data_IF_429490842229
#
_entry.id   IF_429490842229
#
_cell.length_a   1.000
_cell.length_b   1.000
_cell.length_c   1.000
_cell.angle_alpha   90.00
_cell.angle_beta   90.00
_cell.angle_gamma   90.00
#
_symmetry.space_group_name_H-M   'P 1'
#
loop_
_entity.id
_entity.type
_entity.pdbx_description
1 polymer ?
#
# COMPACT_ATOMS: atom_id res chain seq x y z
N UNK A 1 -44.23 19.51 23.44
CA UNK A 1 -43.57 17.92 24.34
C UNK A 1 -44.11 16.79 23.06
N UNK A 2 -43.00 16.54 21.92
CA UNK A 2 -43.18 15.78 21.19
C UNK A 2 -41.34 15.29 21.01
N UNK A 3 -41.64 13.55 21.31
CA UNK A 3 -39.75 13.46 20.89
C UNK A 3 -39.68 13.37 19.79
N UNK A 4 -38.10 13.98 19.71
CA UNK A 4 -37.15 13.71 18.93
C UNK A 4 -36.73 12.07 18.63
N UNK A 5 -36.96 11.61 17.31
CA UNK A 5 -36.62 10.45 16.95
C UNK A 5 -35.43 10.51 16.48
N UNK A 6 -34.48 9.81 17.13
CA UNK A 6 -32.87 9.86 16.55
C UNK A 6 -32.68 8.62 15.63
N UNK A 7 -32.48 9.56 14.19
CA UNK A 7 -32.13 8.66 13.03
C UNK A 7 -30.92 8.00 13.39
N UNK A 8 -30.75 6.73 13.58
CA UNK A 8 -29.10 6.14 13.47
C UNK A 8 -28.52 5.93 11.88
N UNK A 9 -27.75 6.32 11.77
CA UNK A 9 -26.96 6.03 10.67
C UNK A 9 -26.75 4.78 10.47
N UNK A 10 -27.16 3.98 8.92
CA UNK A 10 -26.95 2.84 8.32
C UNK A 10 -25.05 2.72 8.22
N UNK A 11 -24.23 1.61 8.90
CA UNK A 11 -23.42 0.69 7.98
C UNK A 11 -22.27 1.15 7.97
N UNK A 12 -21.53 1.15 8.62
CA UNK A 12 -19.94 0.88 8.40
C UNK A 12 -19.87 -0.88 7.96
N UNK A 13 -20.74 -1.58 7.61
CA UNK A 13 -20.87 -3.08 6.99
C UNK A 13 -19.92 -3.30 5.22
N UNK A 14 -20.93 -2.07 4.76
CA UNK A 14 -20.57 -2.09 3.24
C UNK A 14 -19.23 -2.40 3.13
N UNK A 15 -18.80 -0.98 2.97
CA UNK A 15 -16.85 -0.46 2.68
C UNK A 15 -16.21 -1.86 3.14
N UNK A 16 -16.59 -2.84 4.01
CA UNK A 16 -15.70 -3.84 4.87
C UNK A 16 -16.32 -4.85 3.80
N UNK A 17 -17.43 -5.67 3.53
CA UNK A 17 -18.15 -6.30 2.43
C UNK A 17 -17.29 -6.25 1.34
N UNK A 18 -17.17 -4.97 0.91
CA UNK A 18 -17.00 -4.94 -1.01
C UNK A 18 -14.91 -5.40 -1.00
N UNK A 19 -14.37 -4.65 -0.26
CA UNK A 19 -12.69 -5.21 -0.23
C UNK A 19 -12.50 -6.72 0.39
N UNK A 20 -13.24 -6.93 1.04
CA UNK A 20 -13.17 -8.64 1.84
C UNK A 20 -13.76 -9.18 0.35
N UNK A 21 -14.60 -8.76 -0.24
CA UNK A 21 -15.51 -9.36 -1.52
C UNK A 21 -14.16 -9.68 -2.88
N UNK A 22 -14.01 -8.13 -3.33
CA UNK A 22 -12.60 -8.14 -3.92
C UNK A 22 -11.09 -8.97 -3.67
N UNK A 23 -10.89 -8.74 -2.47
CA UNK A 23 -8.98 -10.01 -2.27
C UNK A 23 -10.20 -11.41 -2.06
N UNK A 24 -11.48 -11.90 -1.42
CA UNK A 24 -11.44 -13.06 -2.35
C UNK A 24 -12.10 -13.90 -3.29
N UNK A 25 -12.30 -12.61 -4.70
CA UNK A 25 -12.21 -13.06 -6.06
C UNK A 25 -10.79 -13.28 -6.88
N UNK A 26 -9.87 -12.41 -5.98
CA UNK A 26 -8.16 -12.35 -6.18
C UNK A 26 -7.96 -13.66 -6.11
N UNK A 27 -7.97 -14.11 -4.73
CA UNK A 27 -7.46 -15.47 -4.03
C UNK A 27 -7.68 -16.51 -4.78
N UNK A 28 -9.14 -16.95 -5.16
CA UNK A 28 -9.23 -18.23 -5.91
C UNK A 28 -9.11 -18.33 -7.34
N UNK A 29 -8.45 -17.65 -8.27
CA UNK A 29 -8.34 -17.30 -9.58
C UNK A 29 -6.86 -17.54 -9.35
N UNK A 30 -5.60 -17.39 -8.49
CA UNK A 30 -4.39 -17.61 -8.26
C UNK A 30 -4.15 -18.73 -7.43
N UNK A 31 -4.81 -19.17 -6.86
CA UNK A 31 -4.99 -20.86 -5.83
C UNK A 31 -4.88 -21.84 -7.14
N UNK A 32 -5.89 -21.67 -8.36
CA UNK A 32 -6.09 -22.81 -9.12
C UNK A 32 -4.95 -22.95 -10.40
N UNK A 33 -3.99 -21.51 -10.18
CA UNK A 33 -2.98 -21.60 -11.29
C UNK A 33 -1.87 -22.64 -9.84
N UNK A 34 -1.95 -22.12 -8.82
CA UNK A 34 -0.78 -22.83 -7.89
C UNK A 34 -1.01 -24.37 -7.35
N UNK A 35 -2.10 -24.99 -7.11
CA UNK A 35 -2.44 -26.41 -7.50
C UNK A 35 -2.19 -27.04 -8.79
N UNK A 36 -2.55 -26.40 -9.92
CA UNK A 36 -2.05 -26.69 -11.45
C UNK A 36 -0.68 -27.21 -11.50
N UNK A 37 0.10 -26.09 -10.68
CA UNK A 37 1.43 -26.01 -10.90
C UNK A 37 2.35 -27.48 -10.58
N UNK A 38 1.76 -27.46 -8.86
CA UNK A 38 2.25 -28.35 -8.12
C UNK A 38 1.53 -30.00 -8.31
N UNK A 39 0.05 -30.16 -8.75
CA UNK A 39 -0.55 -31.35 -9.77
C UNK A 39 0.89 -31.73 -10.79
N UNK A 40 0.72 -30.80 -12.12
CA UNK A 40 1.73 -30.87 -13.21
C UNK A 40 3.35 -31.22 -12.60
N UNK A 41 3.49 -30.50 -11.67
CA UNK A 41 5.17 -31.13 -11.01
C UNK A 41 5.01 -32.91 -10.30
N UNK A 42 3.96 -33.12 -9.59
CA UNK A 42 3.67 -34.37 -9.31
C UNK A 42 3.15 -35.81 -10.39
N UNK A 43 2.45 -35.29 -11.44
CA UNK A 43 2.40 -35.61 -12.60
C UNK A 43 3.61 -36.27 -13.42
N UNK A 44 4.41 -35.00 -13.18
CA UNK A 44 5.44 -35.38 -14.01
C UNK A 44 6.75 -35.93 -13.07
N UNK A 45 7.02 -36.06 -11.69
CA UNK A 45 6.93 -37.06 -10.81
C UNK A 45 6.82 -38.60 -11.17
N UNK A 46 5.67 -38.76 -11.33
CA UNK A 46 5.04 -39.65 -11.28
C UNK A 46 4.86 -40.77 -12.59
N UNK A 47 5.54 -39.47 -13.40
CA UNK A 47 5.43 -40.35 -15.21
C UNK A 47 7.22 -40.79 -15.34
N UNK A 48 7.78 -40.37 -14.71
CA UNK A 48 9.40 -40.53 -14.31
C UNK A 48 9.59 -41.54 -13.87
N UNK A 49 8.38 -42.28 -12.75
CA UNK A 49 8.80 -42.99 -11.90
C UNK A 49 8.03 -44.44 -12.77
N UNK A 50 6.93 -44.69 -13.15
CA UNK A 50 6.24 -45.19 -13.78
C UNK A 50 7.06 -45.61 -15.17
N UNK A 51 8.19 -44.87 -15.83
CA UNK A 51 8.61 -45.49 -17.32
C UNK A 51 9.99 -46.39 -16.65
N UNK A 52 9.82 -46.21 -15.11
CA UNK A 52 10.85 -46.93 -14.77
C UNK A 52 10.55 -48.61 -14.17
N UNK A 53 8.99 -48.54 -14.08
CA UNK A 53 8.36 -49.59 -13.68
C UNK A 53 8.69 -51.03 -14.67
N UNK A 54 9.14 -51.32 -15.99
CA UNK A 54 9.36 -51.88 -16.56
C UNK A 54 10.73 -52.18 -16.52
N UNK A 55 12.04 -52.01 -16.01
CA UNK A 55 13.32 -51.98 -15.64
C UNK A 55 13.04 -53.19 -14.18
N UNK A 56 12.01 -53.05 -13.07
CA UNK A 56 12.11 -53.80 -12.52
C UNK A 56 11.60 -55.05 -12.54
N UNK A 57 11.17 -55.51 -13.38
CA UNK A 57 11.01 -57.02 -14.16
C UNK A 57 11.77 -57.43 -14.88
N UNK A 58 13.40 -57.65 -14.70
CA UNK A 58 14.70 -57.88 -15.91
C UNK A 58 14.29 -59.59 -15.21
N UNK A 59 13.91 -60.33 -16.57
CA UNK A 59 14.21 -61.79 -16.51
C UNK A 59 15.71 -62.04 -16.80
N UNK A 60 16.49 -61.73 -16.17
CA UNK A 60 18.11 -62.36 -16.47
C UNK A 60 19.04 -61.10 -15.33
N UNK A 61 19.92 -61.53 -14.60
CA UNK A 61 21.11 -61.43 -13.90
C UNK A 61 22.04 -60.74 -14.27
N UNK A 62 22.47 -59.42 -13.94
CA UNK A 62 24.08 -58.93 -13.86
C UNK A 62 23.52 -57.24 -13.16
N UNK A 63 24.72 -56.11 -13.37
CA UNK A 63 25.36 -56.21 -12.26
C UNK A 63 25.56 -55.21 -11.41
N UNK A 64 26.44 -54.50 -9.97
CA UNK A 64 26.86 -53.66 -9.05
C UNK A 64 25.96 -52.40 -9.54
N UNK A 65 24.68 -51.95 -9.02
CA UNK A 65 24.05 -51.34 -8.92
C UNK A 65 24.05 -50.11 -8.18
N UNK A 66 24.60 -48.75 -8.45
CA UNK A 66 24.96 -47.64 -7.29
C UNK A 66 25.17 -46.80 -8.44
N UNK A 67 24.30 -45.88 -8.78
CA UNK A 67 24.03 -44.43 -8.05
C UNK A 67 22.54 -43.88 -7.95
N UNK A 68 21.66 -44.50 -8.93
CA UNK A 68 20.45 -43.30 -9.80
C UNK A 68 19.64 -43.39 -8.38
N UNK A 69 19.16 -44.35 -7.15
CA UNK A 69 18.61 -44.28 -6.33
C UNK A 69 19.10 -42.55 -5.49
N UNK A 70 20.20 -42.17 -5.50
CA UNK A 70 20.65 -40.79 -4.70
C UNK A 70 20.45 -39.96 -5.82
N UNK A 71 20.75 -40.29 -6.80
CA UNK A 71 20.41 -39.06 -7.40
C UNK A 71 18.17 -38.82 -7.58
N UNK A 72 17.41 -39.65 -7.59
CA UNK A 72 16.33 -39.25 -7.21
C UNK A 72 15.85 -38.94 -5.47
N UNK A 73 16.49 -39.53 -5.20
CA UNK A 73 17.04 -38.81 -3.50
C UNK A 73 16.81 -37.05 -3.19
N UNK A 74 17.82 -36.35 -4.41
CA UNK A 74 18.18 -35.16 -4.47
C UNK A 74 17.24 -34.51 -5.01
N UNK A 75 16.53 -35.05 -6.33
CA UNK A 75 15.68 -34.50 -6.92
C UNK A 75 14.73 -33.59 -5.90
N UNK A 76 13.70 -34.92 -5.35
CA UNK A 76 13.29 -34.76 -4.37
C UNK A 76 13.14 -33.89 -3.05
N UNK A 77 14.81 -33.71 -2.84
CA UNK A 77 15.04 -32.83 -1.93
C UNK A 77 15.12 -31.38 -2.44
N UNK A 78 15.65 -31.13 -4.06
CA UNK A 78 15.19 -30.15 -4.69
C UNK A 78 14.12 -29.48 -4.61
N UNK A 79 12.91 -30.61 -4.96
CA UNK A 79 11.59 -30.11 -5.28
C UNK A 79 11.37 -29.31 -3.87
N UNK A 80 11.39 -30.06 -2.75
CA UNK A 80 11.07 -30.14 -1.84
C UNK A 80 11.67 -28.65 -1.19
N UNK A 81 12.77 -28.40 -1.21
CA UNK A 81 13.17 -26.97 -1.11
C UNK A 81 12.76 -25.43 -1.68
N UNK A 82 12.13 -25.89 -3.32
CA UNK A 82 11.79 -25.41 -4.48
C UNK A 82 10.09 -24.77 -3.37
N UNK A 83 9.74 -25.72 -3.21
CA UNK A 83 8.16 -25.50 -2.59
C UNK A 83 8.48 -25.46 -1.44
N UNK A 84 9.27 -25.48 -0.15
CA UNK A 84 9.36 -24.32 0.88
C UNK A 84 9.75 -22.75 0.29
N UNK A 85 10.56 -22.80 -0.56
CA UNK A 85 10.72 -21.03 -0.80
C UNK A 85 9.74 -20.54 -1.49
N UNK A 86 8.57 -21.42 -2.51
CA UNK A 86 7.93 -21.15 -2.71
C UNK A 86 6.69 -20.37 -1.47
N UNK A 87 6.41 -21.42 -0.57
CA UNK A 87 5.25 -21.00 0.27
C UNK A 87 6.13 -19.66 1.19
N UNK A 88 7.37 -19.87 1.43
CA UNK A 88 8.14 -18.65 2.53
C UNK A 88 8.05 -17.52 1.41
N UNK A 89 8.38 -17.04 0.01
CA UNK A 89 8.20 -16.38 -1.01
C UNK A 89 6.38 -15.72 -0.72
N UNK A 90 5.32 -16.53 -0.72
CA UNK A 90 3.70 -16.26 -0.94
C UNK A 90 3.85 -15.83 1.04
N UNK A 91 4.19 -16.36 1.89
CA UNK A 91 4.07 -15.74 3.06
C UNK A 91 4.76 -13.90 3.30
N UNK A 92 5.77 -13.86 3.32
CA UNK A 92 6.49 -12.77 2.65
C UNK A 92 5.70 -11.93 2.10
N UNK A 93 4.79 -12.05 1.06
CA UNK A 93 3.88 -11.15 -0.19
C UNK A 93 2.84 -10.48 0.93
N UNK A 94 2.41 -11.99 1.66
CA UNK A 94 1.01 -11.67 2.58
C UNK A 94 1.21 -10.48 3.41
N UNK A 95 2.49 -11.21 4.25
CA UNK A 95 2.77 -10.25 5.79
C UNK A 95 3.28 -8.71 5.46
N UNK A 96 3.97 -8.42 4.04
CA UNK A 96 4.23 -7.29 3.71
C UNK A 96 2.75 -6.23 3.31
N UNK A 97 1.73 -6.61 2.61
CA UNK A 97 0.68 -6.34 1.86
C UNK A 97 -0.51 -6.13 2.94
N UNK A 98 -0.23 -6.93 4.29
CA UNK A 98 -1.36 -7.17 5.58
C UNK A 98 -1.15 -5.72 6.16
N UNK A 99 0.77 -5.59 6.54
CA UNK A 99 1.15 -4.46 7.13
C UNK A 99 1.10 -3.34 6.28
N UNK A 100 0.80 -2.89 5.30
CA UNK A 100 1.02 -2.00 4.58
C UNK A 100 -0.97 -1.53 4.38
N UNK A 101 -1.58 -2.20 4.61
CA UNK A 101 -3.62 -1.92 4.78
C UNK A 101 -3.31 -1.97 6.45
N UNK A 102 -2.49 -2.23 7.15
CA UNK A 102 -2.93 -1.58 8.67
C UNK A 102 -2.53 -0.50 8.71
N UNK A 103 -1.63 -0.10 8.24
CA UNK A 103 -0.75 1.08 8.07
C UNK A 103 -1.29 2.38 7.48
N UNK A 104 -2.02 2.10 6.59
CA UNK A 104 -3.44 2.88 5.29
C UNK A 104 -4.18 3.50 6.61
N UNK A 105 -4.66 2.04 6.93
CA UNK A 105 -6.09 2.16 8.01
C UNK A 105 -6.14 3.31 8.94
N UNK A 106 -4.26 2.94 9.49
CA UNK A 106 -3.97 3.75 10.91
C UNK A 106 -4.04 5.13 10.54
N UNK A 107 -3.09 5.18 9.54
CA UNK A 107 -2.87 6.54 8.66
C UNK A 107 -4.11 7.33 8.60
N UNK A 108 -5.15 6.80 7.72
CA UNK A 108 -6.43 6.77 7.72
C UNK A 108 -7.48 7.57 9.04
N UNK A 109 -7.07 6.65 10.45
CA UNK A 109 -8.01 6.91 10.96
C UNK A 109 -7.46 7.94 12.29
N UNK A 110 -6.18 8.10 11.99
CA UNK A 110 -4.88 9.32 12.66
C UNK A 110 -5.79 10.52 11.68
N UNK A 111 -5.76 10.48 10.73
CA UNK A 111 -5.64 12.29 9.43
C UNK A 111 -7.90 12.26 9.65
N UNK A 112 -8.20 10.97 10.22
CA UNK A 112 -10.00 11.78 9.98
C UNK A 112 -10.33 11.89 11.48
N UNK A 113 -9.58 11.36 12.45
CA UNK A 113 -9.56 12.04 13.91
C UNK A 113 -9.04 13.14 14.29
N UNK A 114 -7.79 13.64 13.92
CA UNK A 114 -7.08 14.78 13.78
C UNK A 114 -7.58 15.69 13.22
N UNK A 115 -7.74 16.87 14.21
CA UNK A 115 -8.52 18.25 13.54
C UNK A 115 -7.51 19.13 12.35
N UNK A 116 -5.94 18.65 12.36
CA UNK A 116 -5.49 18.87 11.57
C UNK A 116 -5.93 18.43 10.49
N UNK A 117 -5.90 19.65 9.35
CA UNK A 117 -5.69 19.45 8.11
C UNK A 117 -4.44 19.38 7.84
N UNK A 118 -4.09 18.21 6.53
CA UNK A 118 -2.79 17.97 5.98
C UNK A 118 -3.18 18.21 4.74
N UNK A 119 -2.18 18.94 3.85
CA UNK A 119 -1.97 18.91 2.34
C UNK A 119 -0.93 18.43 1.58
N UNK A 120 -1.09 18.30 0.50
CA UNK A 120 0.44 17.42 0.38
C UNK A 120 0.27 17.97 -1.65
N UNK A 121 1.34 18.62 -1.76
CA UNK A 121 0.98 19.96 -2.94
C UNK A 121 2.33 19.70 -3.76
N UNK A 122 2.70 19.85 -5.40
CA UNK A 122 3.68 19.72 -5.80
C UNK A 122 4.65 20.95 -5.95
N UNK A 123 5.27 21.40 -6.73
CA UNK A 123 6.38 22.46 -6.81
C UNK A 123 5.15 23.74 -7.48
N UNK A 124 4.17 23.30 -7.92
CA UNK A 124 3.50 24.41 -8.65
C UNK A 124 2.29 25.12 -7.63
N UNK A 125 2.07 23.63 -6.48
CA UNK A 125 1.40 24.18 -5.69
C UNK A 125 0.11 23.37 -6.34
N UNK A 126 0.09 22.56 -6.68
CA UNK A 126 -1.19 21.40 -6.98
C UNK A 126 -1.29 20.68 -6.14
N UNK A 127 -2.63 20.54 -5.64
CA UNK A 127 -3.21 19.04 -4.51
C UNK A 127 -2.69 17.66 -5.23
N UNK A 128 -2.04 17.40 -4.50
CA UNK A 128 -1.40 15.60 -4.60
C UNK A 128 -2.47 15.29 -3.41
N UNK A 129 -2.72 15.53 -2.69
CA UNK A 129 -3.63 15.19 -1.61
C UNK A 129 -3.87 15.47 -0.62
N UNK A 130 -5.36 15.74 0.07
CA UNK A 130 -5.81 16.24 1.34
C UNK A 130 -6.47 15.37 2.29
N UNK A 131 -6.32 15.56 3.22
CA UNK A 131 -7.01 14.86 4.68
C UNK A 131 -8.91 15.56 4.41
N UNK A 132 -9.58 14.29 4.57
CA UNK A 132 -10.80 14.00 4.98
C UNK A 132 -11.28 15.86 6.32
N UNK A 133 -10.39 16.30 6.88
CA UNK A 133 -10.40 17.31 7.56
C UNK A 133 -10.78 18.65 6.92
N UNK A 134 -10.44 18.53 5.62
CA UNK A 134 -10.64 19.69 4.71
C UNK A 134 -12.19 19.58 4.64
N UNK A 135 -13.20 18.37 4.77
CA UNK A 135 -14.56 18.35 4.59
C UNK A 135 -15.12 19.33 5.61
N UNK A 136 -14.94 18.95 6.92
CA UNK A 136 -15.13 19.01 8.33
C UNK A 136 -15.11 20.61 8.53
N UNK A 137 -13.74 21.25 8.36
CA UNK A 137 -13.04 22.51 8.78
C UNK A 137 -13.66 23.85 7.68
N UNK A 138 -13.40 23.23 6.36
CA UNK A 138 -13.60 23.69 5.24
C UNK A 138 -15.00 23.37 4.15
N UNK A 139 -15.57 22.43 4.04
CA UNK A 139 -16.54 22.31 3.39
C UNK A 139 -16.51 21.07 2.03
N UNK A 140 -15.12 21.46 1.89
CA UNK A 140 -14.70 20.61 0.50
C UNK A 140 -14.52 19.43 0.66
N UNK A 141 -15.24 19.04 -0.11
CA UNK A 141 -15.09 17.47 -0.65
C UNK A 141 -13.75 17.12 -1.34
N UNK A 142 -12.70 15.94 -0.82
CA UNK A 142 -11.81 15.49 -2.13
C UNK A 142 -11.82 15.51 -3.45
N UNK A 143 -13.09 15.05 -3.58
CA UNK A 143 -13.25 15.08 -5.38
C UNK A 143 -13.18 16.87 -5.73
N UNK A 144 -14.31 17.90 -5.35
CA UNK A 144 -13.41 19.12 -5.21
C UNK A 144 -12.64 19.86 -5.13
N UNK A 145 -11.69 19.29 -4.29
CA UNK A 145 -9.99 19.89 -4.11
C UNK A 145 -9.36 19.18 -5.24
N UNK A 146 -10.02 17.88 -5.48
CA UNK A 146 -8.78 17.23 -6.59
C UNK A 146 -8.31 18.38 -8.41
N UNK A 147 -7.06 18.06 -8.05
CA UNK A 147 -6.72 18.93 -9.81
C UNK A 147 -6.64 20.17 -9.41
N UNK A 148 -7.10 21.04 -7.81
CA UNK A 148 -6.86 22.41 -7.81
C UNK A 148 -5.76 22.58 -7.16
N UNK A 149 -5.61 24.47 -7.69
CA UNK A 149 -4.14 24.77 -6.42
C UNK A 149 -4.46 25.18 -5.29
N UNK A 150 -4.00 25.01 -4.26
CA UNK A 150 -3.70 25.48 -2.56
C UNK A 150 -4.26 27.09 -2.94
N UNK A 151 -3.53 27.78 -3.89
CA UNK A 151 -3.78 29.04 -3.71
C UNK A 151 -4.81 29.33 -4.26
N UNK A 152 -5.91 28.52 -5.18
CA UNK A 152 -7.22 29.33 -5.01
C UNK A 152 -8.01 29.51 -3.80
N UNK A 153 -7.98 28.85 -2.74
CA UNK A 153 -8.73 28.94 -1.76
C UNK A 153 -7.77 29.94 -0.68
N UNK A 154 -6.54 30.05 -0.54
CA UNK A 154 -5.80 30.91 -0.20
C UNK A 154 -6.19 32.55 -0.35
N UNK A 155 -6.23 32.98 0.70
CA UNK A 155 -6.21 34.72 0.29
C UNK A 155 -5.76 35.02 -0.32
N UNK A 156 -5.92 36.35 -1.30
CA UNK A 156 -4.98 36.85 -1.93
C UNK A 156 -3.87 37.49 -1.87
N UNK A 157 -4.12 38.23 -0.70
CA UNK A 157 -3.01 39.16 0.57
C UNK A 157 -2.09 38.06 0.68
N UNK A 158 -2.68 37.26 1.29
CA UNK A 158 -1.86 36.03 1.99
C UNK A 158 -0.55 34.85 0.98
N UNK A 159 -1.20 34.88 -0.22
CA UNK A 159 -0.49 33.41 -1.39
C UNK A 159 0.74 33.89 -1.15
N UNK A 160 1.41 35.20 -0.91
CA UNK A 160 3.28 35.31 -1.09
C UNK A 160 3.36 35.03 -0.11
N UNK A 161 3.33 35.17 1.18
CA UNK A 161 3.51 34.56 2.55
C UNK A 161 3.94 33.23 2.67
N UNK A 162 2.50 32.38 1.91
CA UNK A 162 2.46 30.84 1.97
C UNK A 162 3.49 30.32 1.12
N UNK A 163 3.96 31.45 -0.64
CA UNK A 163 4.83 30.63 -1.30
C UNK A 163 6.21 30.94 -0.69
N UNK A 164 6.91 31.82 0.05
CA UNK A 164 7.74 32.22 0.86
C UNK A 164 8.05 31.21 1.88
N UNK A 165 7.60 30.48 2.53
CA UNK A 165 7.11 29.52 3.35
C UNK A 165 7.76 28.36 2.84
N UNK A 166 6.51 27.96 2.04
CA UNK A 166 7.42 26.62 0.99
C UNK A 166 8.15 26.41 0.65
N UNK A 167 8.90 27.74 -0.07
CA UNK A 167 10.17 27.97 -0.57
C UNK A 167 11.60 27.92 0.45
N UNK A 168 11.23 28.28 1.47
CA UNK A 168 11.98 28.09 2.54
C UNK A 168 11.80 26.44 3.30
N UNK A 169 10.68 25.90 3.18
CA UNK A 169 10.82 24.25 3.95
C UNK A 169 11.61 23.70 2.42
N UNK A 170 11.58 23.65 1.13
CA UNK A 170 12.56 23.44 0.51
C UNK A 170 13.98 23.59 0.67
N UNK A 171 14.40 24.48 0.62
CA UNK A 171 15.79 24.58 1.54
C UNK A 171 16.58 24.25 2.44
N UNK A 172 15.48 24.79 3.64
CA UNK A 172 16.19 24.44 5.34
C UNK A 172 15.28 22.85 6.41
N UNK A 173 14.10 22.23 4.93
CA UNK A 173 13.69 21.32 5.34
C UNK A 173 12.58 21.25 6.22
N UNK A 174 12.19 22.56 6.56
CA UNK A 174 10.90 22.95 7.46
C UNK A 174 10.65 24.43 7.31
N UNK A 175 9.96 24.88 6.86
CA UNK A 175 9.73 26.28 6.30
C UNK A 175 9.08 27.22 7.94
N UNK A 176 8.72 28.29 7.53
CA UNK A 176 8.40 29.17 8.94
C UNK A 176 6.67 28.68 9.27
N UNK A 177 6.51 28.77 10.39
CA UNK A 177 5.58 29.22 11.27
C UNK A 177 4.74 30.21 10.34
N UNK A 178 3.46 30.04 9.46
CA UNK A 178 2.26 31.37 8.78
C UNK A 178 0.94 30.84 9.64
N UNK A 179 0.15 32.00 9.76
CA UNK A 179 -1.03 32.10 9.86
C UNK A 179 -1.73 32.41 8.82
N UNK A 180 -2.81 32.32 7.99
CA UNK A 180 -3.23 32.89 6.64
C UNK A 180 -4.61 32.16 6.88
N UNK A 181 -5.29 33.26 5.76
CA UNK A 181 -6.74 32.82 5.48
C UNK A 181 -7.19 31.96 4.32
N UNK A 182 -7.82 30.89 4.78
CA UNK A 182 -8.56 30.48 3.14
C UNK A 182 -10.17 30.36 3.88
N UNK A 183 -10.34 30.53 2.19
CA UNK A 183 -12.03 30.39 2.08
C UNK A 183 -12.93 29.09 2.41
N UNK A 184 -13.58 29.14 2.80
CA UNK A 184 -14.60 28.15 3.31
C UNK A 184 -15.80 27.81 2.24
N UNK A 185 -16.30 26.55 1.97
CA UNK A 185 -17.08 26.64 0.69
C UNK A 185 -18.52 27.71 0.65
N UNK A 186 -18.42 28.36 1.84
CA UNK A 186 -19.78 29.19 2.22
C UNK A 186 -19.33 30.75 1.68
N UNK A 187 -18.09 30.84 0.86
CA UNK A 187 -17.35 32.09 1.07
C UNK A 187 -16.83 32.86 2.41
N UNK A 188 -16.80 32.15 3.32
CA UNK A 188 -16.20 33.12 4.56
C UNK A 188 -14.66 32.75 4.99
N UNK A 189 -13.99 33.34 5.45
CA UNK A 189 -12.68 33.38 5.61
C UNK A 189 -12.75 32.55 6.94
N UNK A 190 -11.26 31.94 6.97
CA UNK A 190 -11.43 30.71 8.22
C UNK A 190 -9.43 30.98 8.22
N UNK A 191 -8.96 31.55 9.65
CA UNK A 191 -7.92 31.67 10.02
C UNK A 191 -7.06 29.97 10.37
N UNK A 192 -6.18 29.99 9.62
CA UNK A 192 -5.53 28.34 10.01
C UNK A 192 -3.93 29.23 9.80
N UNK A 193 -3.36 27.91 11.16
CA UNK A 193 -2.20 27.45 11.25
C UNK A 193 -1.14 26.95 10.15
N UNK A 194 -0.50 26.43 9.72
CA UNK A 194 0.54 25.62 8.84
C UNK A 194 1.93 25.86 9.14
N UNK A 195 2.47 24.86 9.34
CA UNK A 195 4.20 24.57 9.17
C UNK A 195 4.31 23.71 7.72
N UNK A 196 5.17 24.60 6.52
CA UNK A 196 5.17 23.56 5.43
C UNK A 196 6.58 23.12 5.85
N UNK A 197 6.53 21.47 5.35
CA UNK A 197 7.81 20.66 5.07
C UNK A 197 7.99 19.39 3.93
N UNK A 198 8.80 19.41 3.46
CA UNK A 198 9.15 18.54 1.85
C UNK A 198 8.89 17.26 2.73
N UNK A 199 7.83 16.79 1.28
CA UNK A 199 7.67 15.29 1.49
C UNK A 199 8.00 14.80 0.47
N UNK A 200 8.82 13.21 0.75
CA UNK A 200 9.14 12.79 -0.72
C UNK A 200 10.61 12.88 -0.58
N UNK A 201 11.14 13.71 -0.32
CA UNK A 201 12.77 13.90 -0.53
C UNK A 201 13.71 13.23 -0.09
N UNK A 202 14.45 12.17 -0.06
CA UNK A 202 15.42 11.53 0.39
C UNK A 202 16.66 12.42 0.90
N UNK A 203 16.37 12.38 2.09
CA UNK A 203 17.98 13.77 2.66
C UNK A 203 18.73 13.29 1.87
N UNK A 204 18.95 14.31 0.84
CA UNK A 204 20.48 14.63 0.72
C UNK A 204 21.18 15.20 1.83
N UNK A 205 22.40 14.35 2.64
CA UNK A 205 23.30 14.30 3.01
C UNK A 205 24.22 15.50 2.57
N UNK A 206 23.94 16.49 3.10
CA UNK A 206 25.03 17.91 3.11
C UNK A 206 26.33 17.49 2.54
N UNK A 207 26.85 17.97 1.59
CA UNK A 207 28.04 17.70 1.14
C UNK A 207 28.99 18.72 1.19
N UNK A 208 29.14 18.88 2.44
CA UNK A 208 30.31 19.82 3.15
C UNK A 208 30.76 19.47 4.61
N UNK A 209 31.80 18.74 5.00
CA UNK A 209 32.44 18.71 6.51
C UNK A 209 33.82 17.76 5.65
N UNK A 210 34.85 18.31 5.45
CA UNK A 210 36.19 18.14 5.51
C UNK A 210 36.74 19.73 5.07
N UNK A 211 37.00 20.11 6.41
CA UNK A 211 38.55 21.09 6.49
C UNK A 211 39.37 20.30 6.46
#
# INVERSE_FOLDING_TARGET
MKSLRTNALPEHGVAKGVVDAHIRKIERREWWLWTSAILVTLLLTLGIVSFLVPILHPQGRAPDSLPITNAIRGLVGMVLLFDIYTVYQQLQIYRIRRQMAEREELFRLITENAADMIAVVDSDGRRLYNSLSYQKILGYTPEELQNTSSMDQTHPDDRSQVQEAAKEALVFGVGRRIEYRMRHKDGTWRFLESVPAPFGMRKARPKNWSS
#
